data_IF_937586096398
#
_entry.id   IF_937586096398
#
_cell.length_a   1.000
_cell.length_b   1.000
_cell.length_c   1.000
_cell.angle_alpha   90.00
_cell.angle_beta   90.00
_cell.angle_gamma   90.00
#
_symmetry.space_group_name_H-M   'P 1'
#
loop_
_entity.id
_entity.type
_entity.pdbx_description
1 polymer ?
#
# COMPACT_ATOMS: atom_id res chain seq x y z
N UNK A 1 -2.28 -10.06 -31.42
CA UNK A 1 -1.70 -9.31 -30.55
C UNK A 1 -1.08 -7.80 -31.19
N UNK A 2 -1.87 -6.74 -30.99
CA UNK A 2 -1.52 -6.06 -30.57
C UNK A 2 0.25 -5.61 -29.65
N UNK A 3 1.08 -5.19 -30.98
CA UNK A 3 2.64 -5.25 -29.97
C UNK A 3 2.36 -4.18 -28.92
N UNK A 4 2.66 -5.33 -27.76
CA UNK A 4 3.08 -5.09 -26.25
C UNK A 4 4.08 -3.87 -26.07
N UNK A 5 4.11 -2.97 -27.01
CA UNK A 5 5.77 -2.50 -26.71
C UNK A 5 5.84 -1.12 -26.80
N UNK A 6 4.66 -0.74 -26.60
CA UNK A 6 4.04 0.91 -26.55
C UNK A 6 3.33 1.60 -25.03
N UNK A 7 3.27 0.48 -24.55
CA UNK A 7 3.04 1.05 -22.91
C UNK A 7 4.50 0.99 -21.71
N UNK A 8 5.48 0.94 -22.63
CA UNK A 8 6.96 1.19 -21.77
C UNK A 8 7.35 2.51 -21.51
N UNK A 9 6.77 3.68 -21.79
CA UNK A 9 7.35 4.83 -22.10
C UNK A 9 6.85 5.55 -20.90
N UNK A 10 7.41 5.66 -19.41
CA UNK A 10 7.20 6.89 -18.78
C UNK A 10 6.36 7.78 -18.80
N UNK A 11 6.57 8.21 -20.13
CA UNK A 11 5.65 9.85 -20.87
C UNK A 11 4.52 9.34 -20.64
N UNK A 12 3.68 8.43 -20.67
CA UNK A 12 2.36 8.24 -20.37
C UNK A 12 1.86 8.10 -18.90
N UNK A 13 2.95 7.38 -17.87
CA UNK A 13 2.83 7.54 -16.51
C UNK A 13 3.02 9.17 -16.28
N UNK A 14 3.76 9.43 -16.63
CA UNK A 14 3.39 11.06 -15.82
C UNK A 14 2.52 11.97 -16.64
N UNK A 15 1.89 11.60 -18.04
CA UNK A 15 0.79 12.56 -18.32
C UNK A 15 0.04 12.14 -18.06
N UNK A 16 -0.71 10.69 -17.15
CA UNK A 16 -1.64 10.47 -16.97
C UNK A 16 -2.81 11.57 -15.73
N UNK A 17 -3.78 11.24 -16.48
CA UNK A 17 -4.46 12.63 -15.43
C UNK A 17 -5.96 12.27 -15.34
N UNK A 18 -6.60 11.89 -14.24
CA UNK A 18 -8.31 11.68 -14.10
C UNK A 18 -9.27 12.58 -14.95
N UNK A 19 -9.49 11.74 -15.68
CA UNK A 19 -10.64 12.83 -16.50
C UNK A 19 -11.86 12.26 -15.46
N UNK A 20 -12.92 13.10 -15.73
CA UNK A 20 -14.59 13.38 -15.18
C UNK A 20 -15.16 12.33 -15.33
N UNK A 21 -14.91 11.36 -16.69
CA UNK A 21 -15.69 10.28 -17.00
C UNK A 21 -14.80 9.08 -16.56
N UNK A 22 -13.44 9.01 -16.06
CA UNK A 22 -12.92 8.09 -15.06
C UNK A 22 -13.38 7.78 -13.82
N UNK A 23 -13.49 9.28 -13.57
CA UNK A 23 -14.06 9.44 -11.91
C UNK A 23 -15.23 8.97 -11.64
N UNK A 24 -16.07 9.45 -12.92
CA UNK A 24 -17.48 8.72 -12.80
C UNK A 24 -17.88 7.17 -13.09
N UNK A 25 -17.02 6.53 -13.31
CA UNK A 25 -17.03 5.10 -13.80
C UNK A 25 -16.39 4.28 -12.82
N UNK A 26 -15.44 4.54 -11.69
CA UNK A 26 -14.67 4.32 -10.73
C UNK A 26 -15.90 4.70 -9.29
N UNK A 27 -16.49 5.60 -9.56
CA UNK A 27 -17.72 5.86 -7.90
C UNK A 27 -18.65 4.92 -8.89
N UNK A 28 -18.96 4.70 -10.04
CA UNK A 28 -20.04 3.52 -10.13
C UNK A 28 -19.38 2.01 -10.00
N UNK A 29 -18.74 1.84 -9.75
CA UNK A 29 -17.83 0.74 -9.73
C UNK A 29 -17.81 0.20 -7.92
N UNK A 30 -17.32 1.41 -7.34
CA UNK A 30 -17.83 1.41 -5.75
C UNK A 30 -19.02 1.10 -4.72
N UNK A 31 -19.81 2.21 -5.94
CA UNK A 31 -21.21 1.80 -5.77
C UNK A 31 -21.62 0.62 -5.56
N UNK A 32 -21.26 -0.32 -7.07
CA UNK A 32 -21.95 -1.18 -7.17
C UNK A 32 -21.42 -2.66 -6.33
N UNK A 33 -19.73 -2.07 -5.96
CA UNK A 33 -18.86 -3.38 -5.21
C UNK A 33 -19.84 -3.08 -3.99
N UNK A 34 -20.44 -2.08 -3.38
CA UNK A 34 -20.75 -1.93 -2.10
C UNK A 34 -19.37 -2.32 -0.68
N UNK A 35 -18.53 -2.27 -1.12
CA UNK A 35 -17.25 -2.35 -0.44
C UNK A 35 -16.27 -1.40 -0.84
N UNK A 36 -15.60 -1.30 0.88
CA UNK A 36 -14.43 0.06 0.15
C UNK A 36 -13.03 -0.82 -0.40
N UNK A 37 -12.24 0.17 -0.92
CA UNK A 37 -11.21 -0.53 -2.10
C UNK A 37 -9.72 0.21 -1.94
N UNK A 38 -8.70 -0.55 -1.77
CA UNK A 38 -7.55 -0.20 -1.57
C UNK A 38 -7.06 1.01 -2.75
N UNK A 39 -6.16 1.76 -2.54
CA UNK A 39 -5.47 3.01 -3.98
C UNK A 39 -4.86 1.76 -4.56
N UNK A 40 -4.41 0.74 -4.48
CA UNK A 40 -3.93 -0.06 -5.68
C UNK A 40 -4.89 -0.83 -6.41
N UNK A 41 -5.87 -1.46 -5.87
CA UNK A 41 -7.44 -1.43 -6.86
C UNK A 41 -7.77 -0.73 -7.23
N UNK A 42 -7.93 0.75 -6.73
CA UNK A 42 -8.56 1.52 -7.75
C UNK A 42 -7.59 2.23 -8.82
N UNK A 43 -6.45 2.03 -8.37
CA UNK A 43 -5.43 2.30 -9.72
C UNK A 43 -5.63 1.27 -10.74
N UNK A 44 -5.52 -0.06 -10.45
CA UNK A 44 -5.77 -1.40 -11.33
C UNK A 44 -7.23 -1.27 -12.11
N UNK A 45 -8.69 -0.62 -11.53
CA UNK A 45 -9.73 0.00 -12.11
C UNK A 45 -9.53 0.66 -13.17
N UNK A 46 -9.20 1.93 -13.10
CA UNK A 46 -8.96 2.91 -13.19
C UNK A 46 -7.87 2.47 -15.22
N UNK A 47 -6.91 1.70 -14.60
CA UNK A 47 -5.90 1.48 -15.68
C UNK A 47 -6.44 0.58 -16.58
N UNK A 48 -7.38 -0.68 -15.76
CA UNK A 48 -8.26 -1.35 -16.92
C UNK A 48 -9.23 -0.54 -17.42
N UNK A 49 -10.20 0.08 -16.91
CA UNK A 49 -10.81 1.17 -18.32
C UNK A 49 -9.98 2.05 -19.09
N UNK A 50 -9.01 2.43 -18.87
CA UNK A 50 -8.41 3.39 -20.02
C UNK A 50 -7.64 2.75 -21.08
N UNK A 51 -7.49 0.88 -20.73
CA UNK A 51 -6.90 -0.05 -21.66
C UNK A 51 -7.61 -0.38 -22.70
N UNK A 52 -9.44 -0.24 -21.90
CA UNK A 52 -10.27 -0.78 -23.08
C UNK A 52 -10.56 0.56 -23.53
N UNK A 53 -10.82 1.74 -23.27
CA UNK A 53 -11.04 2.68 -23.70
C UNK A 53 -10.18 2.85 -25.31
N UNK A 54 -8.82 2.81 -25.05
CA UNK A 54 -7.60 2.81 -25.72
C UNK A 54 -7.95 2.40 -26.95
N UNK A 55 -8.39 0.38 -26.63
CA UNK A 55 -8.38 -0.47 -27.67
C UNK A 55 -9.83 -0.57 -28.19
N UNK A 56 -10.72 0.08 -27.77
CA UNK A 56 -12.12 0.40 -28.54
C UNK A 56 -12.06 1.54 -29.31
N UNK A 57 -10.96 2.94 -29.19
CA UNK A 57 -10.46 3.81 -30.18
C UNK A 57 -9.82 3.33 -31.34
N UNK A 58 -8.71 2.34 -30.87
CA UNK A 58 -7.95 1.72 -31.80
C UNK A 58 -8.88 0.77 -32.84
N UNK A 59 -10.08 -0.08 -32.47
CA UNK A 59 -10.46 -0.42 -32.94
C UNK A 59 -11.71 0.46 -34.11
N UNK A 60 -12.23 1.21 -33.31
CA UNK A 60 -13.16 2.31 -34.31
C UNK A 60 -12.48 2.86 -35.33
N UNK A 61 -11.00 3.31 -35.39
CA UNK A 61 -10.01 3.63 -36.33
C UNK A 61 -9.79 2.73 -37.28
N UNK A 62 -9.73 1.38 -36.62
CA UNK A 62 -9.59 0.12 -37.90
C UNK A 62 -10.88 0.34 -38.86
N UNK A 63 -11.99 0.02 -37.92
CA UNK A 63 -13.19 -0.17 -38.73
C UNK A 63 -13.61 0.55 -39.97
N UNK A 64 -12.61 2.28 -39.57
CA UNK A 64 -12.85 3.59 -40.74
C UNK A 64 -11.68 3.31 -41.77
N UNK A 65 -11.21 1.69 -41.51
CA UNK A 65 -10.46 1.43 -42.66
C UNK A 65 -10.91 0.89 -43.77
N UNK A 66 -11.34 0.99 -44.48
CA UNK A 66 -12.30 -0.20 -45.87
C UNK A 66 -11.35 -1.34 -46.66
N UNK A 67 -10.31 -1.31 -46.19
CA UNK A 67 -9.23 -2.42 -46.96
C UNK A 67 -7.98 -2.12 -46.23
N UNK A 68 -7.96 -3.29 -45.00
CA UNK A 68 -6.59 -3.95 -44.30
C UNK A 68 -6.24 -4.87 -45.32
N UNK A 69 -5.17 -5.27 -45.24
CA UNK A 69 -3.95 -5.74 -45.93
C UNK A 69 -4.24 -7.81 -45.37
N UNK A 70 -4.46 -8.77 -46.05
CA UNK A 70 -4.29 -9.93 -45.91
C UNK A 70 -4.19 -10.77 -46.66
N UNK A 71 -3.42 -11.73 -46.90
CA UNK A 71 -2.51 -12.17 -47.76
C UNK A 71 -3.58 -13.43 -48.53
N UNK A 72 -4.59 -14.03 -47.80
CA UNK A 72 -5.32 -14.58 -48.90
C UNK A 72 -6.82 -13.61 -49.68
N UNK A 73 -6.34 -12.44 -49.55
CA UNK A 73 -7.60 -11.40 -50.38
C UNK A 73 -6.70 -11.00 -51.98
N UNK A 74 -7.74 -11.25 -52.79
CA UNK A 74 -6.73 -10.38 -54.32
C UNK A 74 -7.08 -8.65 -53.92
N UNK A 75 -6.03 -8.47 -54.67
CA UNK A 75 -6.08 -6.72 -54.54
C UNK A 75 -6.49 -6.39 -56.35
N UNK A 76 -6.68 -5.00 -56.48
CA UNK A 76 -6.76 -4.33 -57.95
C UNK A 76 -5.70 -3.06 -57.57
N UNK A 77 -4.74 -3.17 -58.86
CA UNK A 77 -4.08 -1.63 -59.30
C UNK A 77 -4.81 -0.54 -59.08
N UNK A 78 -4.25 0.33 -58.03
CA UNK A 78 -4.99 1.82 -58.13
C UNK A 78 -5.56 1.71 -56.46
N UNK A 79 -5.52 0.32 -56.06
CA UNK A 79 -6.13 0.38 -54.35
C UNK A 79 -5.72 0.55 -53.31
N UNK A 80 -5.85 1.31 -52.28
CA UNK A 80 -5.38 1.77 -51.56
C UNK A 80 -5.70 0.29 -50.05
N UNK A 81 -4.39 0.45 -49.57
CA UNK A 81 -4.25 -0.73 -48.07
C UNK A 81 -3.71 0.14 -47.17
N UNK A 82 -4.50 -0.68 -46.06
CA UNK A 82 -3.32 -0.35 -44.70
C UNK A 82 -2.86 -1.60 -43.88
N UNK A 83 -1.85 -1.28 -43.55
CA UNK A 83 -0.65 -2.23 -43.09
C UNK A 83 -1.07 -2.45 -41.42
N UNK A 84 -1.29 -3.03 -41.08
CA UNK A 84 -1.24 -2.71 -39.26
C UNK A 84 -0.42 -3.36 -38.86
N UNK A 85 0.31 -4.33 -39.16
CA UNK A 85 1.18 -5.16 -38.79
C UNK A 85 3.30 -4.70 -39.09
N UNK A 86 2.77 -3.42 -39.84
CA UNK A 86 4.13 -2.76 -40.50
C UNK A 86 3.78 -1.15 -39.87
N UNK A 87 3.17 -1.27 -38.76
CA UNK A 87 2.93 0.17 -37.78
C UNK A 87 2.06 1.53 -38.25
N UNK A 88 0.99 0.95 -38.78
CA UNK A 88 0.10 1.51 -39.20
C UNK A 88 0.13 1.89 -40.46
N UNK A 89 1.16 1.85 -41.67
CA UNK A 89 1.50 2.47 -42.94
C UNK A 89 0.52 1.98 -44.30
N UNK A 90 -0.35 2.97 -44.44
CA UNK A 90 -0.84 3.08 -45.93
C UNK A 90 -0.08 2.48 -46.84
N UNK A 91 -0.56 1.88 -48.31
CA UNK A 91 0.10 2.01 -49.55
C UNK A 91 -0.78 2.09 -50.43
N UNK A 92 -0.70 2.25 -51.73
CA UNK A 92 -1.19 2.35 -52.96
C UNK A 92 -0.63 0.78 -53.71
N UNK A 93 -1.68 0.17 -54.71
CA UNK A 93 -1.08 -1.05 -55.63
C UNK A 93 -0.57 -0.42 -56.93
N UNK A 94 0.54 -0.45 -56.89
CA UNK A 94 1.43 0.01 -58.26
C UNK A 94 1.18 -0.62 -59.23
N UNK A 95 1.16 -1.67 -59.11
CA UNK A 95 1.66 -3.27 -60.26
C UNK A 95 1.43 -4.70 -58.91
N UNK A 96 0.80 -5.83 -60.48
CA UNK A 96 0.68 -7.10 -59.51
C UNK A 96 1.30 -8.26 -60.94
N UNK A 97 1.27 -9.08 -60.22
CA UNK A 97 2.25 -10.07 -61.01
C UNK A 97 2.17 -11.54 -60.19
N UNK A 98 2.02 -12.60 -61.39
CA UNK A 98 2.31 -13.76 -60.72
C UNK A 98 3.52 -14.25 -59.73
N UNK A 99 3.38 -14.58 -58.59
CA UNK A 99 4.33 -15.65 -58.08
C UNK A 99 5.01 -16.80 -58.65
N UNK A 100 6.08 -17.26 -58.20
CA UNK A 100 6.84 -18.38 -59.07
C UNK A 100 7.15 -18.93 -57.85
N UNK A 101 6.56 -19.82 -57.17
CA UNK A 101 6.96 -20.56 -55.83
C UNK A 101 6.36 -22.11 -55.68
N UNK A 102 7.55 -22.88 -56.47
CA UNK A 102 6.98 -24.25 -56.22
C UNK A 102 5.94 -24.47 -55.20
N UNK A 103 6.65 -24.50 -53.75
CA UNK A 103 6.12 -24.94 -52.40
C UNK A 103 4.79 -24.35 -52.25
N UNK A 104 4.02 -22.94 -53.21
CA UNK A 104 3.11 -22.28 -52.11
C UNK A 104 1.83 -22.19 -52.79
N UNK A 105 1.71 -23.02 -54.27
CA UNK A 105 0.61 -22.85 -55.36
C UNK A 105 0.40 -21.78 -56.03
N UNK A 106 -0.44 -21.18 -56.54
CA UNK A 106 -0.99 -20.00 -57.47
C UNK A 106 -1.06 -18.89 -56.26
N UNK A 107 -0.39 -17.91 -56.48
CA UNK A 107 -0.24 -16.54 -55.80
C UNK A 107 0.02 -15.59 -56.46
N UNK A 108 -0.38 -14.33 -56.28
CA UNK A 108 0.29 -13.41 -57.00
C UNK A 108 0.68 -12.80 -55.72
N UNK A 109 1.83 -11.61 -56.70
CA UNK A 109 2.84 -10.61 -55.70
C UNK A 109 2.82 -9.04 -56.39
N UNK A 110 1.58 -8.03 -54.79
CA UNK A 110 1.39 -7.10 -55.14
C UNK A 110 2.23 -5.91 -54.78
N UNK A 111 2.52 -4.59 -55.62
CA UNK A 111 4.13 -4.08 -55.21
C UNK A 111 3.08 -2.80 -55.16
N UNK A 112 3.31 -1.93 -53.79
CA UNK A 112 2.45 -1.08 -53.01
C UNK A 112 3.66 -0.17 -52.52
N UNK A 113 2.95 1.17 -53.24
CA UNK A 113 3.94 2.45 -52.92
C UNK A 113 3.36 2.68 -51.45
N UNK A 114 4.23 3.10 -50.49
CA UNK A 114 3.74 2.83 -49.27
C UNK A 114 3.87 4.63 -49.23
N UNK A 115 3.37 5.24 -48.01
CA UNK A 115 3.43 6.64 -47.42
C UNK A 115 4.66 7.12 -47.69
N UNK A 116 5.84 6.33 -46.82
CA UNK A 116 7.51 6.58 -46.45
C UNK A 116 8.37 6.54 -48.32
N UNK A 117 7.34 6.91 -48.98
CA UNK A 117 7.94 6.56 -50.73
C UNK A 117 8.96 5.63 -50.85
N UNK A 118 8.97 4.57 -49.55
CA UNK A 118 9.35 3.23 -50.34
C UNK A 118 8.58 2.16 -51.03
N UNK A 119 9.11 1.20 -51.89
CA UNK A 119 7.86 0.15 -53.17
C UNK A 119 8.36 -0.97 -51.84
N UNK A 120 7.60 -1.71 -51.74
CA UNK A 120 7.18 -3.00 -50.82
C UNK A 120 6.68 -3.55 -51.53
N UNK A 121 6.90 -5.01 -51.65
CA UNK A 121 6.44 -6.14 -52.06
C UNK A 121 5.42 -6.79 -51.14
N UNK A 122 4.31 -7.44 -51.48
CA UNK A 122 3.22 -8.58 -50.81
C UNK A 122 2.73 -9.59 -51.33
N UNK A 123 2.39 -10.08 -50.79
CA UNK A 123 1.55 -11.88 -51.67
C UNK A 123 -0.14 -11.34 -51.55
N UNK A 124 -0.58 -11.50 -52.27
CA UNK A 124 -1.87 -11.46 -51.94
C UNK A 124 -2.60 -13.10 -52.81
N UNK A 125 -3.65 -13.45 -52.52
CA UNK A 125 -4.56 -14.45 -53.50
C UNK A 125 -3.78 -15.74 -53.27
N UNK A 126 -3.19 -16.04 -51.92
CA UNK A 126 -2.68 -17.31 -51.63
C UNK A 126 -3.85 -18.21 -50.75
N UNK A 127 -3.78 -19.25 -51.57
CA UNK A 127 -4.63 -20.66 -50.89
C UNK A 127 -4.12 -21.06 -49.77
N UNK A 128 -5.28 -21.15 -48.93
CA UNK A 128 -4.60 -21.09 -47.75
C UNK A 128 -3.93 -22.44 -47.22
N UNK A 129 -2.94 -22.14 -47.40
CA UNK A 129 -1.63 -23.89 -46.31
C UNK A 129 -0.64 -22.69 -45.25
N UNK A 130 -0.83 -23.15 -43.94
CA UNK A 130 0.02 -22.97 -43.33
C UNK A 130 0.41 -21.81 -42.21
N UNK A 131 0.09 -20.74 -42.84
CA UNK A 131 0.47 -19.58 -42.59
C UNK A 131 -1.17 -18.52 -41.54
N UNK A 132 -1.92 -19.14 -41.66
CA UNK A 132 -3.12 -18.40 -41.17
C UNK A 132 -3.15 -19.39 -39.58
N UNK A 133 -3.23 -20.43 -39.13
CA UNK A 133 -2.76 -20.90 -37.86
C UNK A 133 -2.79 -20.68 -36.66
N UNK A 134 -2.03 -18.94 -36.41
CA UNK A 134 -2.17 -18.29 -35.25
C UNK A 134 -3.13 -17.03 -35.61
N UNK A 135 -4.46 -17.00 -36.12
CA UNK A 135 -4.81 -15.43 -36.22
C UNK A 135 -6.39 -15.98 -36.36
N UNK A 136 -6.40 -16.73 -35.07
CA UNK A 136 -7.83 -16.51 -34.07
C UNK A 136 -7.89 -15.59 -33.57
N UNK A 137 -8.88 -14.10 -33.98
CA UNK A 137 -9.31 -13.59 -33.20
C UNK A 137 -10.65 -14.24 -32.17
N UNK A 138 -9.64 -14.85 -31.30
CA UNK A 138 -10.49 -15.50 -30.36
C UNK A 138 -11.59 -14.54 -29.40
N UNK A 139 -12.79 -14.29 -29.61
CA UNK A 139 -13.07 -13.64 -29.00
C UNK A 139 -13.90 -13.88 -27.52
N UNK A 140 -13.47 -14.57 -26.48
CA UNK A 140 -13.64 -15.29 -25.58
C UNK A 140 -12.49 -14.87 -24.31
N UNK A 141 -12.11 -13.66 -23.80
CA UNK A 141 -11.18 -13.59 -23.36
C UNK A 141 -10.56 -12.30 -22.98
N UNK A 142 -10.93 -11.40 -22.84
CA UNK A 142 -10.45 -10.42 -23.13
C UNK A 142 -10.41 -9.31 -21.98
N UNK A 143 -11.17 -9.20 -21.01
CA UNK A 143 -11.18 -8.74 -19.50
C UNK A 143 -9.80 -9.17 -19.23
N UNK A 144 -9.80 -10.27 -18.80
CA UNK A 144 -8.73 -11.16 -17.97
C UNK A 144 -7.21 -10.65 -18.25
N UNK A 145 -7.06 -10.52 -19.45
CA UNK A 145 -6.27 -9.90 -20.25
C UNK A 145 -5.68 -8.61 -19.88
N UNK A 146 -6.07 -7.73 -19.83
CA UNK A 146 -6.34 -6.22 -19.93
C UNK A 146 -5.55 -6.19 -18.06
N UNK A 147 -6.70 -6.71 -17.28
CA UNK A 147 -6.54 -6.23 -16.02
C UNK A 147 -5.56 -7.13 -15.47
N UNK A 148 -4.68 -8.13 -16.32
CA UNK A 148 -3.46 -8.72 -15.72
C UNK A 148 -2.01 -7.61 -16.15
N UNK A 149 -2.47 -6.69 -17.79
CA UNK A 149 -1.31 -5.80 -18.15
C UNK A 149 -1.68 -4.49 -17.10
N UNK A 150 -3.05 -4.01 -16.74
CA UNK A 150 -3.04 -3.63 -15.18
C UNK A 150 -2.23 -3.53 -14.61
N UNK A 151 -2.42 -4.90 -13.60
CA UNK A 151 -1.60 -5.06 -12.52
C UNK A 151 -0.32 -5.16 -12.54
N UNK A 152 0.57 -5.42 -13.75
CA UNK A 152 1.67 -5.35 -14.50
C UNK A 152 2.15 -3.83 -14.34
N UNK A 153 1.65 -3.08 -14.77
CA UNK A 153 2.12 -1.64 -15.15
C UNK A 153 2.14 -1.11 -13.17
N UNK A 154 1.14 -1.18 -12.74
CA UNK A 154 0.85 -1.20 -11.60
C UNK A 154 2.00 -1.08 -10.09
N UNK A 155 2.72 -3.07 -11.01
CA UNK A 155 3.80 -3.07 -10.10
C UNK A 155 5.46 -2.36 -10.43
N UNK A 156 5.38 -2.22 -12.06
CA UNK A 156 6.78 -1.63 -12.23
C UNK A 156 7.00 0.07 -11.79
N UNK A 157 5.42 0.54 -11.63
CA UNK A 157 5.20 2.06 -11.62
C UNK A 157 4.24 2.07 -9.94
N UNK A 158 4.29 1.26 -8.99
CA UNK A 158 3.42 1.55 -7.82
C UNK A 158 3.45 2.84 -6.99
N UNK A 159 4.15 3.30 -6.46
CA UNK A 159 3.92 4.09 -5.87
C UNK A 159 4.05 5.89 -6.49
N UNK A 160 4.43 5.80 -7.79
CA UNK A 160 4.22 7.31 -9.00
C UNK A 160 2.81 7.25 -8.54
N UNK A 161 2.09 5.81 -9.51
CA UNK A 161 0.54 5.77 -9.52
C UNK A 161 0.03 6.14 -8.45
N UNK A 162 -0.06 5.39 -7.10
CA UNK A 162 -0.67 5.49 -6.30
C UNK A 162 -0.67 6.64 -5.76
N UNK A 163 0.24 7.44 -5.28
CA UNK A 163 0.53 9.31 -5.26
C UNK A 163 -0.36 10.03 -5.98
N UNK A 164 -0.10 9.69 -6.93
CA UNK A 164 -0.68 10.65 -8.06
C UNK A 164 -2.23 10.54 -8.12
N UNK A 165 -2.97 9.25 -8.13
CA UNK A 165 -3.95 9.10 -8.07
C UNK A 165 -4.94 9.50 -6.74
N UNK A 166 -4.28 9.08 -5.73
CA UNK A 166 -4.68 9.38 -4.34
C UNK A 166 -4.75 11.20 -4.25
N UNK A 167 -3.98 11.78 -4.71
CA UNK A 167 -4.02 13.11 -4.78
C UNK A 167 -4.72 13.95 -5.53
N UNK A 168 -5.59 13.29 -6.62
CA UNK A 168 -6.01 13.38 -7.54
C UNK A 168 -7.75 13.02 -6.99
N UNK A 169 -7.88 12.34 -6.40
CA UNK A 169 -9.25 11.85 -5.80
C UNK A 169 -9.32 12.36 -4.51
N UNK A 170 -8.49 12.78 -3.52
CA UNK A 170 -8.75 13.79 -2.82
C UNK A 170 -9.01 15.23 -2.61
N UNK A 171 -9.13 15.84 -4.50
CA UNK A 171 -9.75 16.92 -4.46
C UNK A 171 -11.09 16.82 -4.58
N UNK A 172 -11.76 15.61 -4.72
CA UNK A 172 -13.37 15.09 -4.59
C UNK A 172 -13.52 14.90 -3.55
N UNK A 173 -15.27 15.14 -2.94
CA UNK A 173 -15.90 15.08 -2.04
C UNK A 173 -16.94 14.17 -2.31
N UNK A 174 -17.05 13.39 -3.39
CA UNK A 174 -17.87 12.25 -2.95
C UNK A 174 -17.45 10.67 -2.55
N UNK A 175 -15.75 11.07 -2.49
CA UNK A 175 -15.24 9.79 -2.02
C UNK A 175 -14.58 10.52 -0.41
N UNK A 176 -14.79 9.80 0.24
CA UNK A 176 -13.78 9.25 1.71
C UNK A 176 -12.60 8.29 1.67
N UNK A 177 -11.39 8.66 2.48
CA UNK A 177 -10.32 7.68 2.60
C UNK A 177 -10.10 7.56 4.00
N UNK A 178 -9.42 6.55 4.17
CA UNK A 178 -9.80 5.75 6.01
C UNK A 178 -8.62 4.73 5.21
N UNK A 179 -7.10 4.96 6.38
CA UNK A 179 -6.31 4.12 6.17
C UNK A 179 -5.71 3.36 5.11
N UNK A 180 -6.01 3.69 3.78
CA UNK A 180 -5.70 3.70 2.78
C UNK A 180 -6.56 2.83 1.62
N UNK A 181 -7.33 2.75 2.13
CA UNK A 181 -9.14 2.68 1.58
C UNK A 181 -10.19 3.76 0.97
N UNK A 182 -10.89 3.40 0.15
CA UNK A 182 -11.72 4.69 -0.20
C UNK A 182 -13.40 3.83 -0.17
N UNK A 183 -13.78 4.75 -0.04
CA UNK A 183 -15.31 4.68 0.13
C UNK A 183 -16.46 5.26 -0.34
N UNK A 184 -17.26 5.59 -1.09
CA UNK A 184 -18.58 6.72 -1.65
C UNK A 184 -19.11 7.13 -0.15
N UNK A 185 -19.40 8.30 -0.32
CA UNK A 185 -20.17 8.94 0.78
C UNK A 185 -21.07 8.70 0.77
N UNK A 186 -21.90 8.45 -0.09
CA UNK A 186 -23.27 8.22 0.02
C UNK A 186 -23.87 6.81 0.38
N UNK A 187 -22.87 5.94 0.16
CA UNK A 187 -22.66 4.55 1.03
C UNK A 187 -22.74 4.61 2.70
N UNK A 188 -22.22 5.40 3.06
CA UNK A 188 -22.15 5.85 4.62
C UNK A 188 -22.88 5.56 5.49
N UNK A 189 -23.22 5.00 6.74
CA UNK A 189 -24.38 5.05 7.57
C UNK A 189 -24.03 5.85 8.00
N UNK A 190 -25.36 6.65 8.45
CA UNK A 190 -25.60 7.66 9.19
C UNK A 190 -25.04 7.23 10.92
N UNK A 191 -24.12 7.90 11.13
CA UNK A 191 -23.18 7.46 12.71
C UNK A 191 -23.48 8.70 13.07
N UNK A 192 -24.07 9.28 13.94
CA UNK A 192 -24.26 10.82 14.58
C UNK A 192 -23.96 10.93 16.02
N UNK A 193 -23.80 11.77 16.95
CA UNK A 193 -23.38 11.56 17.79
C UNK A 193 -24.24 11.22 19.27
N UNK A 194 -25.31 10.27 18.88
CA UNK A 194 -25.69 9.62 19.79
C UNK A 194 -25.11 8.31 19.96
N UNK A 195 -24.34 7.64 18.20
CA UNK A 195 -23.65 6.21 18.75
C UNK A 195 -22.40 6.69 19.27
N UNK A 196 -21.95 7.72 18.87
CA UNK A 196 -20.91 8.28 19.66
C UNK A 196 -20.55 8.64 20.88
N UNK A 197 -21.88 8.83 21.79
CA UNK A 197 -21.87 8.65 22.59
C UNK A 197 -21.96 7.54 23.79
N UNK A 198 -22.30 6.14 22.48
CA UNK A 198 -23.00 4.75 23.13
C UNK A 198 -21.37 4.08 22.98
N UNK A 199 -20.70 4.33 22.10
CA UNK A 199 -18.85 4.12 21.82
C UNK A 199 -18.37 4.62 23.11
N UNK A 200 -18.72 5.83 22.85
CA UNK A 200 -18.01 6.35 24.83
C UNK A 200 -18.09 5.39 25.60
N UNK A 201 -19.28 5.53 26.17
CA UNK A 201 -20.07 4.63 26.84
C UNK A 201 -19.45 3.24 26.99
N UNK A 202 -19.08 2.23 25.88
CA UNK A 202 -18.69 0.68 25.49
C UNK A 202 -17.26 1.19 25.91
N UNK A 203 -16.11 2.16 25.79
CA UNK A 203 -14.95 2.09 25.60
C UNK A 203 -14.77 2.37 27.18
N UNK A 204 -15.51 3.18 28.06
CA UNK A 204 -15.61 3.84 29.47
C UNK A 204 -15.72 2.53 29.92
N UNK A 205 -16.88 1.64 30.62
CA UNK A 205 -17.21 0.39 30.84
C UNK A 205 -15.93 -0.85 30.09
N UNK A 206 -14.84 -0.22 29.65
CA UNK A 206 -13.93 -1.57 29.19
C UNK A 206 -12.66 -0.99 30.33
N UNK A 207 -12.91 -0.15 30.71
CA UNK A 207 -12.17 0.47 31.44
C UNK A 207 -10.44 0.58 31.48
N UNK A 208 -10.25 1.25 30.03
CA UNK A 208 -8.43 1.15 29.79
C UNK A 208 -8.23 0.18 29.03
N UNK A 209 -9.20 -0.60 28.36
CA UNK A 209 -9.14 -1.84 27.48
C UNK A 209 -9.79 -1.12 26.15
N UNK A 210 -8.49 -1.53 25.19
CA UNK A 210 -9.05 -0.64 23.83
C UNK A 210 -10.00 -2.21 23.05
N UNK A 211 -11.03 -1.28 22.47
CA UNK A 211 -11.79 -2.43 21.55
C UNK A 211 -12.35 -2.02 20.51
N UNK A 212 -12.21 -3.18 19.57
CA UNK A 212 -11.99 -3.22 18.04
C UNK A 212 -13.59 -2.73 17.22
N UNK A 213 -13.45 -2.11 16.14
CA UNK A 213 -14.89 -1.78 15.84
C UNK A 213 -15.73 -2.60 15.79
N UNK A 214 -15.49 -3.50 15.56
CA UNK A 214 -16.67 -4.60 15.37
C UNK A 214 -16.99 -5.11 17.02
N UNK A 215 -16.32 -4.94 18.07
CA UNK A 215 -16.90 -5.45 19.35
C UNK A 215 -17.40 -4.05 19.50
N UNK A 216 -17.26 -2.70 19.21
CA UNK A 216 -17.70 -1.94 19.30
C UNK A 216 -19.33 -1.37 19.01
N UNK A 217 -19.27 -1.75 17.43
CA UNK A 217 -20.47 -2.01 16.61
C UNK A 217 -21.43 -3.04 17.63
N UNK A 218 -21.07 -3.65 18.41
CA UNK A 218 -21.91 -4.97 18.59
C UNK A 218 -22.24 -4.71 19.78
N UNK A 219 -21.38 -3.58 21.46
CA UNK A 219 -22.05 -3.42 22.29
C UNK A 219 -22.93 -1.87 21.94
N UNK A 220 -23.04 -1.11 20.98
CA UNK A 220 -23.93 -0.06 20.48
C UNK A 220 -25.06 -0.40 19.97
N UNK A 221 -25.17 -1.74 19.93
CA UNK A 221 -26.56 -2.54 19.25
C UNK A 221 -26.66 -2.66 17.75
N UNK A 222 -25.85 -1.79 16.89
CA UNK A 222 -26.09 -1.85 15.56
C UNK A 222 -25.62 -3.19 14.60
N UNK A 223 -24.98 -3.89 15.23
CA UNK A 223 -24.56 -4.91 14.35
C UNK A 223 -26.14 -5.42 13.89
N UNK A 224 -26.51 -5.61 12.86
CA UNK A 224 -27.64 -6.10 11.89
C UNK A 224 -27.92 -7.74 11.36
N UNK A 225 -26.41 -7.75 10.36
CA UNK A 225 -26.45 -8.58 9.98
C UNK A 225 -24.72 -8.72 8.91
N UNK A 226 -24.24 -9.86 8.64
CA UNK A 226 -22.83 -10.27 8.32
C UNK A 226 -22.38 -9.22 6.98
N UNK A 227 -23.60 -9.20 6.01
CA UNK A 227 -23.56 -8.74 4.70
C UNK A 227 -22.84 -7.06 4.63
N UNK A 228 -23.59 -6.52 5.81
CA UNK A 228 -23.20 -5.06 6.10
C UNK A 228 -22.05 -4.64 7.05
N UNK A 229 -21.31 -5.63 7.41
CA UNK A 229 -20.79 -5.59 8.74
C UNK A 229 -19.56 -4.62 8.06
N UNK A 230 -19.28 -4.94 7.11
CA UNK A 230 -18.02 -4.26 6.69
C UNK A 230 -18.27 -2.50 6.20
N UNK A 231 -19.13 -2.08 5.54
CA UNK A 231 -19.74 -0.95 5.59
C UNK A 231 -19.77 -0.15 6.82
N UNK A 232 -20.52 -1.41 7.83
CA UNK A 232 -20.76 -0.74 9.47
C UNK A 232 -19.23 0.10 9.86
N UNK A 233 -18.34 -1.09 9.78
CA UNK A 233 -17.33 -0.99 10.68
C UNK A 233 -16.47 0.27 9.79
N UNK A 234 -16.26 0.08 8.32
CA UNK A 234 -15.51 1.21 7.74
C UNK A 234 -16.58 3.39 8.01
N UNK A 235 -17.57 3.00 8.25
CA UNK A 235 -18.54 4.02 8.79
C UNK A 235 -18.14 4.38 10.10
N UNK A 236 -18.46 3.48 11.10
CA UNK A 236 -17.98 4.12 12.45
C UNK A 236 -16.50 4.23 12.10
N UNK A 237 -15.46 3.43 11.74
CA UNK A 237 -14.41 4.02 11.70
C UNK A 237 -13.95 5.63 11.28
N UNK A 238 -14.59 5.91 10.30
CA UNK A 238 -14.78 6.97 9.50
C UNK A 238 -15.22 8.23 10.91
N UNK A 239 -16.26 7.75 11.70
CA UNK A 239 -16.86 8.46 12.34
C UNK A 239 -16.10 8.46 13.66
N UNK A 240 -15.51 8.08 14.30
CA UNK A 240 -14.85 7.90 15.12
C UNK A 240 -13.05 8.63 15.25
N UNK A 241 -12.38 8.48 13.96
CA UNK A 241 -11.59 8.86 13.47
C UNK A 241 -11.18 10.58 13.40
N UNK A 242 -12.34 11.23 13.38
CA UNK A 242 -12.91 12.51 13.18
C UNK A 242 -13.52 13.03 14.82
N UNK A 243 -13.44 12.23 15.61
CA UNK A 243 -14.53 12.98 17.46
C UNK A 243 -12.90 12.72 17.73
N UNK A 244 -12.53 13.79 18.33
CA UNK A 244 -11.23 14.05 19.43
C UNK A 244 -11.35 13.23 20.37
N UNK A 245 -12.38 13.01 20.88
CA UNK A 245 -12.56 11.79 22.34
C UNK A 245 -12.10 10.47 22.08
N UNK A 246 -12.11 9.84 20.82
CA UNK A 246 -11.09 8.71 20.10
C UNK A 246 -10.13 8.59 19.74
N UNK A 247 -9.19 7.89 19.91
CA UNK A 247 -7.96 7.47 19.12
C UNK A 247 -7.46 5.78 19.11
N UNK A 248 -7.05 5.98 17.57
CA UNK A 248 -6.86 4.58 16.72
C UNK A 248 -5.28 4.17 18.11
N UNK A 249 -5.23 2.86 18.72
CA UNK A 249 -4.15 2.44 19.59
C UNK A 249 -3.48 1.16 18.92
N UNK A 250 -4.05 0.40 17.84
CA UNK A 250 -3.97 -0.95 17.05
C UNK A 250 -2.83 -0.47 16.19
N UNK A 251 -2.17 -1.73 16.42
CA UNK A 251 -0.89 -2.18 15.66
C UNK A 251 -0.61 -2.07 14.04
N UNK A 252 -0.42 -2.26 13.10
CA UNK A 252 -0.09 -2.48 11.42
C UNK A 252 -1.70 -3.49 11.55
N UNK A 253 -2.41 -3.19 10.74
CA UNK A 253 -3.26 -3.86 10.47
C UNK A 253 -4.78 -3.89 11.04
N UNK A 254 -5.03 -3.58 11.94
CA UNK A 254 -5.63 -3.76 13.10
C UNK A 254 -6.02 -2.00 13.83
N UNK A 255 -7.56 -1.65 13.65
CA UNK A 255 -8.03 -0.96 13.99
C UNK A 255 -8.58 -1.15 15.62
N UNK A 256 -8.01 -0.25 17.08
CA UNK A 256 -8.08 -0.35 18.00
C UNK A 256 -8.51 0.45 18.64
N UNK A 257 -9.94 1.37 19.00
CA UNK A 257 -10.23 2.51 19.58
C UNK A 257 -10.08 2.68 21.06
N UNK A 258 -9.76 3.86 21.18
CA UNK A 258 -9.34 4.22 23.15
C UNK A 258 -10.03 5.45 23.32
N UNK A 259 -10.48 5.93 24.44
CA UNK A 259 -10.82 6.99 24.90
C UNK A 259 -9.54 8.24 25.30
N UNK A 260 -9.01 8.76 24.58
CA UNK A 260 -8.40 10.02 24.82
C UNK A 260 -8.11 10.46 26.29
N UNK A 261 -9.45 10.56 27.01
CA UNK A 261 -9.56 10.92 28.19
C UNK A 261 -8.80 10.25 29.68
N UNK A 262 -8.97 9.09 29.04
CA UNK A 262 -8.31 7.66 29.53
C UNK A 262 -6.68 6.98 29.48
N UNK A 263 -6.20 7.98 28.86
CA UNK A 263 -4.56 8.13 28.29
C UNK A 263 -3.85 8.28 29.63
N UNK A 264 -2.76 7.48 30.55
CA UNK A 264 -1.85 8.02 31.41
C UNK A 264 -1.26 9.20 31.17
N UNK A 265 -1.53 10.19 32.26
CA UNK A 265 -0.66 11.90 31.84
C UNK A 265 0.48 11.27 31.97
N UNK A 266 1.44 10.62 32.41
CA UNK A 266 2.34 10.45 32.64
C UNK A 266 3.14 10.10 31.20
N UNK A 267 2.55 9.60 30.37
CA UNK A 267 2.69 9.49 29.13
C UNK A 267 3.50 10.68 28.49
N UNK A 268 2.57 11.77 28.77
CA UNK A 268 2.89 12.82 28.27
C UNK A 268 4.11 13.53 28.70
N UNK A 269 4.02 13.44 30.34
CA UNK A 269 5.41 13.62 31.34
C UNK A 269 6.23 13.28 30.89
N UNK A 270 6.89 12.10 30.26
CA UNK A 270 7.67 11.24 29.89
C UNK A 270 8.40 12.08 28.49
N UNK A 271 7.68 12.55 27.69
CA UNK A 271 8.33 13.15 26.86
C UNK A 271 9.34 14.35 27.49
N UNK A 272 8.96 15.21 28.19
CA UNK A 272 9.30 15.99 28.73
C UNK A 272 11.23 15.62 29.32
N UNK A 273 11.12 14.43 29.89
CA UNK A 273 12.27 13.50 30.53
C UNK A 273 13.45 13.35 29.24
N UNK A 274 12.82 13.41 27.74
CA UNK A 274 13.15 12.21 26.91
C UNK A 274 13.25 13.11 25.75
N UNK A 275 12.81 14.67 26.20
CA UNK A 275 13.13 15.49 25.07
C UNK A 275 15.01 15.71 24.48
N UNK A 276 15.00 15.21 23.00
CA UNK A 276 16.37 15.25 23.13
C UNK A 276 16.05 16.68 21.84
N UNK A 277 17.31 17.79 21.93
CA UNK A 277 17.31 18.88 21.23
C UNK A 277 18.94 17.67 20.40
N UNK A 278 18.08 17.99 18.73
CA UNK A 278 18.56 17.38 17.41
C UNK A 278 20.05 18.70 17.89
N UNK A 279 21.10 18.46 17.41
CA UNK A 279 22.20 19.26 17.21
C UNK A 279 22.46 19.12 15.35
N UNK A 280 22.24 20.07 14.68
CA UNK A 280 22.47 19.77 13.41
C UNK A 280 24.31 19.33 13.24
N UNK A 281 24.56 17.83 12.74
CA UNK A 281 25.75 18.18 12.72
C UNK A 281 26.06 17.63 11.23
N UNK A 282 27.44 18.00 10.48
CA UNK A 282 27.66 17.33 9.15
C UNK A 282 28.52 15.51 8.93
N UNK A 283 27.63 14.72 9.10
CA UNK A 283 28.07 13.19 9.17
C UNK A 283 29.56 12.96 8.98
N UNK A 284 29.69 14.04 7.30
CA UNK A 284 31.58 13.71 6.98
C UNK A 284 32.19 14.62 7.92
N UNK A 285 32.06 15.14 9.09
CA UNK A 285 33.15 15.77 10.05
C UNK A 285 33.37 14.52 11.24
N UNK A 286 32.32 13.60 11.46
CA UNK A 286 32.88 12.82 12.12
C UNK A 286 34.10 11.75 11.31
N UNK A 287 34.42 11.05 12.63
CA UNK A 287 35.86 9.98 12.43
C UNK A 287 35.13 8.98 12.36
N UNK A 288 36.10 7.93 11.31
CA UNK A 288 35.24 6.26 10.99
C UNK A 288 35.37 5.78 12.68
N UNK A 289 35.93 5.82 13.63
CA UNK A 289 36.04 5.50 15.26
C UNK A 289 34.73 6.23 16.07
N UNK A 290 34.46 7.68 15.48
CA UNK A 290 33.39 8.61 15.97
C UNK A 290 32.05 7.79 15.55
N UNK A 291 31.94 7.27 14.36
CA UNK A 291 30.74 6.88 13.49
C UNK A 291 30.43 5.03 14.59
N UNK A 292 31.67 4.24 14.52
CA UNK A 292 31.56 3.07 15.54
C UNK A 292 31.16 2.94 17.05
N UNK A 293 31.35 4.23 17.14
CA UNK A 293 31.04 4.47 18.72
C UNK A 293 29.62 4.69 18.86
N UNK A 294 29.26 5.87 18.45
CA UNK A 294 28.21 5.56 17.61
C UNK A 294 27.06 4.55 17.58
N UNK A 295 27.21 3.81 16.44
CA UNK A 295 26.40 2.65 16.18
C UNK A 295 26.40 2.02 17.60
N UNK A 296 27.48 1.48 18.21
CA UNK A 296 27.68 1.03 19.51
C UNK A 296 26.72 1.39 20.33
N UNK A 297 26.43 2.55 20.67
CA UNK A 297 25.66 3.01 21.81
C UNK A 297 24.47 2.43 21.77
N UNK A 298 23.80 2.35 20.27
CA UNK A 298 22.27 2.03 20.26
C UNK A 298 21.51 2.96 20.34
N UNK A 299 21.34 3.90 20.52
CA UNK A 299 20.81 5.11 21.16
C UNK A 299 19.75 5.17 20.42
N UNK A 300 18.32 5.88 20.68
CA UNK A 300 17.05 5.88 19.67
C UNK A 300 17.28 6.78 18.98
N UNK A 301 17.74 7.85 19.32
CA UNK A 301 18.66 8.95 18.44
C UNK A 301 19.51 8.40 17.10
N UNK A 302 20.27 7.47 17.21
CA UNK A 302 21.30 7.11 16.14
C UNK A 302 20.70 6.80 15.08
N UNK A 303 21.45 7.86 14.09
CA UNK A 303 21.15 7.05 12.36
C UNK A 303 21.16 5.84 12.00
N UNK A 304 19.90 5.17 12.13
CA UNK A 304 19.50 4.10 11.06
C UNK A 304 21.15 3.00 11.05
N UNK A 305 21.46 2.32 12.02
CA UNK A 305 22.33 1.49 11.49
C UNK A 305 21.18 0.07 10.82
N UNK A 306 21.44 -0.60 9.49
CA UNK A 306 20.59 -1.55 8.86
C UNK A 306 19.98 -2.08 9.57
N UNK A 307 18.59 -2.17 9.09
CA UNK A 307 17.69 -3.11 9.98
C UNK A 307 18.02 -4.46 9.34
N UNK A 308 18.77 -5.07 10.27
CA UNK A 308 19.71 -6.68 10.05
C UNK A 308 18.47 -7.09 10.59
N UNK A 309 18.24 -8.49 9.90
CA UNK A 309 16.85 -9.65 10.84
C UNK A 309 17.21 -9.78 12.00
N UNK A 310 16.87 -8.95 12.70
CA UNK A 310 17.24 -9.36 14.15
C UNK A 310 16.03 -10.13 14.63
N UNK A 311 16.56 -11.24 15.31
CA UNK A 311 15.62 -12.34 16.30
C UNK A 311 16.02 -12.57 16.96
N UNK A 312 15.00 -12.64 17.83
CA UNK A 312 14.81 -13.07 19.59
C UNK A 312 15.77 -11.99 20.34
N UNK A 313 15.86 -12.69 21.84
CA UNK A 313 15.76 -11.12 22.88
C UNK A 313 16.99 -10.38 22.59
N UNK A 314 16.78 -9.48 23.27
CA UNK A 314 17.15 -8.02 23.31
C UNK A 314 18.15 -7.64 24.57
N UNK A 315 19.16 -7.23 25.44
CA UNK A 315 19.75 -6.48 26.52
C UNK A 315 19.47 -4.81 26.08
N UNK A 316 19.08 -4.01 26.87
CA UNK A 316 18.91 -3.02 27.22
C UNK A 316 19.74 -2.74 28.13
N UNK A 317 20.66 -1.92 28.24
CA UNK A 317 21.29 -1.05 29.60
C UNK A 317 20.22 0.38 29.62
N UNK A 318 19.89 0.48 31.16
CA UNK A 318 18.68 1.20 31.09
C UNK A 318 19.27 2.31 31.77
N UNK A 319 19.54 3.91 30.87
CA UNK A 319 19.54 5.36 31.09
C UNK A 319 18.67 5.57 32.14
N UNK A 320 19.28 7.14 32.76
CA UNK A 320 19.17 7.69 33.72
C UNK A 320 17.40 8.42 33.41
N UNK A 321 17.46 9.06 32.16
CA UNK A 321 16.35 9.31 31.73
C UNK A 321 14.97 8.40 31.56
N UNK A 322 15.63 7.16 31.06
CA UNK A 322 14.30 6.55 31.10
C UNK A 322 13.84 5.88 32.73
N UNK A 323 14.38 5.78 33.24
CA UNK A 323 14.35 5.37 34.96
C UNK A 323 13.52 5.93 35.71
N UNK A 324 13.52 7.37 34.87
CA UNK A 324 13.12 8.91 36.08
C UNK A 324 11.49 8.43 35.63
N UNK A 325 11.70 8.21 33.83
CA UNK A 325 10.27 8.29 32.95
C UNK A 325 9.20 6.93 33.50
N UNK A 326 10.32 5.97 33.62
CA UNK A 326 9.64 4.81 33.42
C UNK A 326 9.37 3.92 32.47
N UNK A 327 10.36 3.92 31.39
CA UNK A 327 10.24 4.13 29.76
C UNK A 327 11.34 3.18 30.03
N UNK A 328 11.46 2.34 28.05
CA UNK A 328 12.42 1.75 27.74
C UNK A 328 12.03 2.61 26.13
N UNK A 329 13.59 2.62 25.78
CA UNK A 329 14.79 3.45 24.29
C UNK A 329 13.73 2.40 23.45
N UNK A 330 13.26 2.95 22.25
CA UNK A 330 12.58 2.59 21.15
C UNK A 330 13.91 2.91 20.09
N UNK A 331 14.80 2.20 20.09
CA UNK A 331 15.94 2.14 18.72
C UNK A 331 15.58 1.23 17.77
N UNK A 332 16.50 1.33 16.77
CA UNK A 332 16.32 0.83 15.74
C UNK A 332 16.64 -0.69 16.57
N UNK A 333 17.38 -0.96 17.48
CA UNK A 333 18.06 -2.26 17.70
C UNK A 333 16.53 -2.99 18.30
N UNK A 334 15.64 -2.79 19.08
CA UNK A 334 14.41 -2.90 19.50
C UNK A 334 12.88 -2.74 18.99
N UNK A 335 12.96 -2.39 18.00
CA UNK A 335 12.10 -1.94 16.80
C UNK A 335 11.26 -3.24 16.87
N UNK A 336 11.86 -4.32 15.97
CA UNK A 336 11.47 -5.24 15.78
C UNK A 336 10.67 -6.63 17.24
N UNK A 337 10.94 -6.18 18.59
CA UNK A 337 10.10 -6.12 19.55
C UNK A 337 8.71 -5.76 20.37
N UNK A 338 8.28 -4.79 19.15
CA UNK A 338 7.49 -4.06 19.61
C UNK A 338 6.81 -3.95 18.42
N UNK A 339 4.89 -4.13 18.24
CA UNK A 339 4.48 -3.39 16.78
C UNK A 339 5.04 -1.93 16.48
N UNK A 340 4.22 -1.96 15.09
CA UNK A 340 4.38 -1.10 14.23
C UNK A 340 3.20 -0.40 14.20
N UNK A 341 2.76 0.88 13.35
CA UNK A 341 1.42 1.38 13.43
C UNK A 341 1.81 2.42 11.89
N UNK A 342 0.94 1.92 11.21
CA UNK A 342 0.95 2.90 9.99
C UNK A 342 0.04 4.19 10.18
N UNK A 343 -0.91 4.64 11.09
CA UNK A 343 -1.03 5.69 11.12
C UNK A 343 -1.04 6.34 12.54
N UNK A 344 -1.49 5.15 13.27
CA UNK A 344 -1.25 5.45 14.87
C UNK A 344 -0.50 5.99 15.90
N UNK A 345 -0.01 7.21 15.97
CA UNK A 345 1.51 7.72 17.18
C UNK A 345 1.18 7.09 18.09
N UNK A 346 0.86 6.18 18.78
CA UNK A 346 1.15 5.46 19.72
C UNK A 346 0.40 3.90 20.06
N UNK A 347 0.63 2.91 19.85
CA UNK A 347 0.32 2.02 19.76
C UNK A 347 0.11 1.02 21.21
N UNK A 348 -0.99 0.43 21.79
CA UNK A 348 -1.26 -0.15 23.22
C UNK A 348 -0.25 -1.46 23.04
N UNK A 349 0.51 -2.35 24.10
CA UNK A 349 0.80 -3.25 24.43
C UNK A 349 0.71 -3.44 25.97
N UNK A 350 1.18 -5.18 26.16
CA UNK A 350 0.67 -5.80 27.24
C UNK A 350 2.37 -6.13 27.34
N UNK A 351 3.68 -5.61 29.07
CA UNK A 351 4.48 -5.84 29.53
C UNK A 351 4.10 -7.54 30.48
N UNK A 352 4.69 -8.38 30.25
CA UNK A 352 4.61 -9.43 31.33
C UNK A 352 5.98 -9.99 31.87
N UNK A 353 5.64 -9.64 33.02
CA UNK A 353 6.81 -9.59 33.93
C UNK A 353 7.36 -11.33 33.93
N UNK A 354 8.80 -11.19 33.80
CA UNK A 354 9.18 -12.32 33.77
C UNK A 354 9.33 -13.41 34.94
N UNK A 355 9.43 -12.55 35.87
CA UNK A 355 9.59 -13.48 37.56
C UNK A 355 8.75 -13.45 38.19
N UNK A 356 7.48 -12.61 37.94
CA UNK A 356 6.42 -12.89 38.76
C UNK A 356 5.25 -13.36 37.87
N UNK A 357 5.25 -13.16 36.34
CA UNK A 357 4.13 -14.05 35.16
C UNK A 357 3.10 -12.38 35.23
N UNK A 358 3.19 -11.34 35.63
CA UNK A 358 2.62 -10.54 36.33
C UNK A 358 2.13 -9.71 34.77
N UNK A 359 1.15 -9.07 33.99
CA UNK A 359 0.39 -8.63 33.20
C UNK A 359 0.45 -6.90 33.14
N UNK A 360 1.34 -5.88 32.32
CA UNK A 360 1.30 -5.06 33.31
C UNK A 360 1.14 -4.14 31.31
N UNK A 361 0.11 -2.88 31.82
CA UNK A 361 -0.50 -1.98 30.71
C UNK A 361 0.90 -0.96 30.14
N UNK A 362 1.65 -1.03 28.93
CA UNK A 362 2.13 -0.88 28.32
C UNK A 362 2.04 0.28 27.32
N UNK A 363 2.58 1.24 26.51
CA UNK A 363 2.18 2.04 25.17
C UNK A 363 3.71 2.20 24.63
N UNK A 364 3.39 2.24 23.54
CA UNK A 364 4.18 2.27 21.95
C UNK A 364 4.87 3.60 21.46
N UNK A 365 5.48 4.42 21.85
CA UNK A 365 5.08 6.13 21.42
C UNK A 365 6.56 5.95 19.88
N UNK A 366 5.31 5.90 18.88
CA UNK A 366 6.76 5.26 17.59
C UNK A 366 7.17 6.44 17.25
N UNK A 367 6.54 7.78 17.14
CA UNK A 367 7.13 9.59 16.92
C UNK A 367 8.08 9.81 18.23
N UNK A 368 7.95 9.07 19.21
CA UNK A 368 9.01 9.97 20.59
C UNK A 368 10.20 8.64 20.86
N UNK A 369 9.42 7.64 20.35
CA UNK A 369 10.79 6.73 20.20
C UNK A 369 10.86 6.08 21.59
N UNK A 370 10.12 5.85 22.36
CA UNK A 370 9.90 5.01 23.46
C UNK A 370 8.79 4.01 23.79
N UNK A 371 9.12 3.11 24.98
CA UNK A 371 7.85 2.34 25.36
C UNK A 371 7.64 2.60 26.58
N UNK A 372 6.47 3.08 27.11
CA UNK A 372 5.88 3.16 28.64
C UNK A 372 5.42 2.10 28.98
N UNK A 373 5.52 2.15 30.77
CA UNK A 373 4.66 1.50 31.36
C UNK A 373 5.61 0.60 32.43
N UNK A 374 6.61 0.74 32.36
CA UNK A 374 7.89 -0.36 33.63
C UNK A 374 8.19 0.78 34.65
N UNK A 375 7.62 1.60 34.97
CA UNK A 375 7.40 2.58 36.29
C UNK A 375 7.32 1.76 37.27
N UNK A 376 6.27 1.31 37.37
CA UNK A 376 5.57 -0.04 38.01
C UNK A 376 6.48 -0.98 38.51
N UNK A 377 7.52 -1.75 37.45
CA UNK A 377 8.20 -2.90 37.41
C UNK A 377 9.66 -2.51 37.72
N UNK A 378 10.31 -1.40 37.77
CA UNK A 378 11.06 -0.55 38.56
C UNK A 378 11.53 -0.10 39.76
N UNK A 379 9.93 0.51 39.98
CA UNK A 379 9.79 0.34 41.73
C UNK A 379 9.93 -0.60 42.85
N UNK A 380 9.34 -2.29 41.47
CA UNK A 380 8.98 -3.03 42.28
C UNK A 380 10.07 -3.98 42.57
N UNK A 381 11.25 -3.94 41.98
CA UNK A 381 12.76 -4.59 41.67
C UNK A 381 13.80 -3.35 42.18
N UNK A 382 13.72 -2.48 42.27
CA UNK A 382 14.49 -1.26 43.10
C UNK A 382 15.79 -1.04 41.65
N UNK A 383 14.70 -1.02 40.88
CA UNK A 383 16.01 -0.61 39.64
C UNK A 383 16.81 0.93 39.74
N UNK A 384 18.29 0.47 39.37
CA UNK A 384 19.01 1.36 39.08
C UNK A 384 19.43 1.78 37.82
N UNK A 385 20.07 3.08 37.70
CA UNK A 385 20.46 2.89 36.56
C UNK A 385 22.03 2.74 36.05
N UNK A 386 22.02 1.77 35.06
CA UNK A 386 22.92 0.87 34.37
C UNK A 386 22.26 -0.32 34.21
N UNK A 387 21.18 -0.57 34.66
CA UNK A 387 20.35 -2.03 35.42
C UNK A 387 20.55 -2.65 33.56
N UNK A 388 20.21 -4.06 33.32
CA UNK A 388 20.06 -4.53 32.28
C UNK A 388 19.13 -4.72 32.48
N UNK A 389 18.19 -4.97 31.38
CA UNK A 389 16.30 -4.77 31.02
C UNK A 389 16.80 -5.83 29.32
N UNK A 390 16.80 -7.31 30.03
CA UNK A 390 16.22 -8.15 28.80
C UNK A 390 14.58 -8.03 28.33
N UNK A 391 14.77 -7.93 26.95
CA UNK A 391 12.93 -7.85 26.60
C UNK A 391 13.67 -8.92 25.67
N UNK A 392 12.00 -9.45 25.48
CA UNK A 392 11.86 -10.91 24.57
C UNK A 392 10.45 -10.50 23.93
N UNK A 393 10.39 -11.32 22.54
CA UNK A 393 9.01 -11.12 21.85
C UNK A 393 7.98 -11.79 22.89
N UNK A 394 7.08 -12.01 23.15
CA UNK A 394 5.97 -12.14 23.46
C UNK A 394 5.05 -13.37 22.63
N UNK A 395 3.73 -14.00 22.79
CA UNK A 395 3.47 -15.03 21.40
C UNK A 395 2.85 -13.90 21.27
N UNK A 396 2.22 -13.04 21.08
CA UNK A 396 1.20 -11.88 20.28
C UNK A 396 2.53 -10.29 20.41
N UNK A 397 2.86 -10.05 18.62
CA UNK A 397 3.78 -8.89 18.62
C UNK A 397 3.20 -7.60 20.02
N UNK A 398 2.00 -7.47 20.19
CA UNK A 398 1.47 -6.54 21.27
C UNK A 398 2.00 -6.70 22.79
N UNK A 399 2.62 -8.13 23.22
CA UNK A 399 3.17 -8.90 24.21
C UNK A 399 4.45 -8.81 24.23
N UNK A 400 5.42 -8.30 25.47
CA UNK A 400 6.65 -8.10 25.44
C UNK A 400 6.96 -8.45 27.10
N UNK A 401 7.59 -9.94 26.99
CA UNK A 401 8.41 -10.40 28.17
C UNK A 401 9.62 -9.32 28.67
N UNK A 402 9.13 -9.17 29.79
CA UNK A 402 10.02 -8.24 30.55
C UNK A 402 11.03 -8.97 31.68
N UNK A 403 13.01 -8.65 31.59
CA UNK A 403 13.22 -9.41 32.45
C UNK A 403 14.78 -8.43 33.45
N UNK A 404 14.34 -8.62 34.73
CA UNK A 404 14.91 -7.15 34.97
C UNK A 404 15.88 -8.05 35.83
N UNK A 405 17.45 -8.42 35.45
CA UNK A 405 18.66 -8.64 36.11
C UNK A 405 18.59 -7.83 37.43
N UNK A 406 18.88 -8.57 38.43
CA UNK A 406 18.52 -8.16 39.93
C UNK A 406 20.16 -8.61 40.13
N UNK A 407 20.81 -7.32 40.87
CA UNK A 407 22.16 -6.92 40.86
C UNK A 407 22.22 -7.20 42.34
N UNK A 408 22.87 -8.63 42.52
CA UNK A 408 22.81 -9.31 44.21
C UNK A 408 23.77 -7.51 44.56
N UNK A 409 23.48 -6.65 45.63
CA UNK A 409 24.66 -6.30 46.15
C UNK A 409 26.03 -6.66 46.15
N UNK A 410 26.85 -6.59 45.96
CA UNK A 410 28.40 -7.37 45.86
C UNK A 410 28.57 -5.93 47.69
N UNK A 411 28.55 -6.43 48.78
CA UNK A 411 29.17 -6.08 49.68
C UNK A 411 31.05 -5.49 49.74
N UNK A 412 31.66 -6.44 48.90
CA UNK A 412 33.09 -5.95 48.35
C UNK A 412 33.08 -5.25 47.93
N UNK A 413 33.65 -3.83 48.54
CA UNK A 413 35.00 -3.14 48.73
C UNK A 413 36.29 -4.03 48.63
N UNK A 414 37.07 -4.29 47.68
CA UNK A 414 38.33 -4.83 48.51
C UNK A 414 39.66 -4.01 47.85
#
# INVERSE_FOLDING_TARGET
VIQNNNLSDIDWIESFALQSDDYDHLIHLLLEAGTPWSTAEIVVALLEHQLLREQEKSVNECEDWDEMYSPDKTYTSGQTIHFPLLGGLNGEVISIRNGDNPDYGEYQVIQILCEDDTTREFAGGMENNSLHKNFEFGSNGRSNTLRETAQQILKDHTQILEDKIESELLEHNDLVRLSGYWFPVDLLADINTGYLNLAEAALDLADGRPLSTKDLLQEIGMMTRESEEELLVFSLNYALQRDERFEDVGPSGQVLWFLTAMKPRDIVMSENYLACDPVGYLQESLTEDMKNLSLKLRDEFSENIEIQDMEGPVEVVLTYPHLRAGTLPLSAYTAHLFPSALVSPRVRITFIDALSSQSLPGWVALKERFVWGLAPLYKKYDVITGARITITPGIDLSESVISVERRNPIKDWV
#
